data_IF_971380988495
#
_entry.id   IF_971380988495
#
_cell.length_a   1.000
_cell.length_b   1.000
_cell.length_c   1.000
_cell.angle_alpha   90.00
_cell.angle_beta   90.00
_cell.angle_gamma   90.00
#
_symmetry.space_group_name_H-M   'P 1'
#
loop_
_entity.id
_entity.type
_entity.pdbx_description
1 polymer ?
#
# COMPACT_ATOMS: atom_id res chain seq x y z
N UNK A 1 5.79 4.58 -1.04
CA UNK A 1 6.55 6.19 -1.53
C UNK A 1 6.39 6.54 -2.47
N UNK A 2 6.73 5.80 -3.48
CA UNK A 2 6.70 6.17 -4.76
C UNK A 2 5.20 7.47 -5.43
N UNK A 3 4.02 6.12 -4.76
CA UNK A 3 3.13 6.51 -5.28
C UNK A 3 2.28 7.72 -3.66
N UNK A 4 2.99 8.39 -3.45
CA UNK A 4 2.66 9.16 -2.82
C UNK A 4 3.53 10.30 -2.41
N UNK A 5 4.79 9.90 -2.39
CA UNK A 5 5.62 11.36 -2.37
C UNK A 5 5.55 11.82 -3.13
N UNK A 6 5.99 10.92 -4.50
CA UNK A 6 6.72 11.28 -5.88
C UNK A 6 6.12 12.01 -6.32
N UNK A 7 4.55 12.63 -6.64
CA UNK A 7 3.79 13.26 -7.25
C UNK A 7 3.64 14.28 -6.30
N UNK A 8 4.40 14.58 -5.10
CA UNK A 8 3.77 15.86 -4.15
C UNK A 8 4.69 16.67 -4.16
N UNK A 9 6.37 15.53 -4.43
CA UNK A 9 7.17 16.42 -3.94
C UNK A 9 7.97 17.45 -4.76
N UNK A 10 7.73 18.21 -5.83
CA UNK A 10 7.82 19.02 -6.58
C UNK A 10 6.79 20.33 -6.27
N UNK A 11 5.83 20.26 -5.81
CA UNK A 11 5.34 21.10 -4.96
C UNK A 11 5.47 21.33 -3.20
N UNK A 12 6.16 20.55 -2.67
CA UNK A 12 6.25 20.60 -1.49
C UNK A 12 7.78 21.84 -1.75
N UNK A 13 8.75 20.57 -2.64
CA UNK A 13 10.08 22.02 -2.74
C UNK A 13 10.14 23.18 -3.33
N UNK A 14 9.00 23.79 -4.06
CA UNK A 14 8.56 24.97 -4.98
C UNK A 14 8.14 26.29 -3.62
N UNK A 15 7.15 25.02 -2.45
CA UNK A 15 6.42 26.05 -1.51
C UNK A 15 7.85 26.20 -0.75
N UNK A 16 8.89 25.54 -0.16
CA UNK A 16 9.80 25.30 0.85
C UNK A 16 10.73 24.92 0.62
N UNK A 17 11.43 25.90 -0.51
CA UNK A 17 13.12 25.58 -1.04
C UNK A 17 14.34 25.49 -0.42
N UNK A 18 14.08 25.72 1.01
CA UNK A 18 15.30 25.93 2.06
C UNK A 18 15.35 24.18 2.61
N UNK A 19 14.22 23.44 2.27
CA UNK A 19 14.30 22.22 2.70
C UNK A 19 14.64 21.10 2.01
N UNK A 20 15.72 20.14 2.80
CA UNK A 20 16.62 19.42 1.81
C UNK A 20 15.79 18.21 2.26
N UNK A 21 15.52 17.63 1.01
CA UNK A 21 14.86 16.19 1.03
C UNK A 21 15.80 14.93 0.87
N UNK A 22 16.09 13.86 1.48
CA UNK A 22 16.73 13.08 1.04
C UNK A 22 16.30 11.94 1.12
N UNK A 23 15.04 11.28 0.02
CA UNK A 23 14.37 9.73 0.05
C UNK A 23 14.89 8.77 0.29
N UNK A 24 14.53 7.80 1.13
CA UNK A 24 14.99 6.34 1.19
C UNK A 24 13.60 5.57 1.43
N UNK A 25 13.66 4.41 0.11
CA UNK A 25 12.91 3.17 -0.13
C UNK A 25 13.37 1.77 0.51
N UNK A 26 12.72 1.69 1.63
CA UNK A 26 12.63 0.05 2.48
C UNK A 26 11.38 -0.55 2.46
N UNK A 27 11.39 -1.53 2.20
CA UNK A 27 10.21 -2.52 2.12
C UNK A 27 10.28 -3.40 3.93
N UNK A 28 11.58 -3.20 4.48
CA UNK A 28 11.35 -3.60 5.40
C UNK A 28 11.04 -2.60 6.56
N UNK A 29 10.76 -3.03 8.39
CA UNK A 29 10.71 -2.05 8.96
C UNK A 29 12.60 -1.38 9.85
N UNK A 30 12.26 -0.29 9.18
CA UNK A 30 13.63 0.33 9.40
C UNK A 30 13.34 0.95 10.76
N UNK A 31 14.47 1.04 11.48
CA UNK A 31 14.61 1.78 12.88
C UNK A 31 14.74 3.36 12.79
N UNK A 32 13.85 4.25 12.91
CA UNK A 32 13.94 5.59 11.90
C UNK A 32 15.67 6.30 12.84
N UNK A 33 16.13 5.77 14.35
CA UNK A 33 17.00 6.59 14.63
C UNK A 33 18.30 6.17 14.45
N UNK A 34 18.74 4.44 13.87
CA UNK A 34 19.80 4.30 13.29
C UNK A 34 19.95 4.55 11.53
N UNK A 35 18.51 4.44 11.32
CA UNK A 35 18.59 4.79 9.71
C UNK A 35 18.59 6.87 9.88
N UNK A 36 18.67 7.52 10.62
CA UNK A 36 18.39 8.86 10.63
C UNK A 36 17.38 9.76 9.67
N UNK A 37 16.16 8.68 9.96
CA UNK A 37 15.04 9.21 9.31
C UNK A 37 14.26 9.93 10.42
N UNK A 38 14.05 10.94 9.88
CA UNK A 38 13.07 12.06 10.04
C UNK A 38 11.63 11.75 10.24
N UNK A 39 10.92 11.73 9.23
CA UNK A 39 9.67 10.52 8.86
C UNK A 39 9.80 9.41 8.19
N UNK A 40 9.17 8.31 8.36
CA UNK A 40 8.75 7.20 7.46
C UNK A 40 6.88 7.07 7.47
N UNK A 41 7.04 6.78 5.71
CA UNK A 41 5.44 6.50 5.37
C UNK A 41 5.43 5.36 6.17
N UNK A 42 4.12 4.89 6.55
CA UNK A 42 4.07 3.30 7.31
C UNK A 42 2.33 3.17 7.02
N UNK A 43 2.47 1.92 5.88
CA UNK A 43 1.19 1.11 5.42
C UNK A 43 0.32 0.30 6.53
N UNK A 44 -0.64 0.08 7.01
CA UNK A 44 -1.16 -0.92 7.98
C UNK A 44 -1.33 -0.56 9.40
N UNK A 45 -1.19 -1.49 10.26
CA UNK A 45 -1.30 -1.25 11.89
C UNK A 45 0.33 -0.89 12.07
N UNK A 46 0.01 -0.14 13.04
CA UNK A 46 1.43 0.11 13.86
C UNK A 46 1.48 -1.06 14.90
N UNK A 47 3.00 -1.26 14.85
CA UNK A 47 2.85 -2.07 16.35
C UNK A 47 4.07 -1.75 17.15
N UNK A 48 4.74 -0.58 16.88
CA UNK A 48 5.48 -0.02 18.15
C UNK A 48 5.14 1.60 18.45
N UNK A 49 5.26 1.35 20.05
CA UNK A 49 4.88 2.47 20.98
C UNK A 49 5.59 3.70 21.32
N UNK A 50 6.63 2.96 20.87
CA UNK A 50 7.87 4.16 20.86
C UNK A 50 7.77 5.57 20.03
N UNK A 51 7.16 5.60 19.13
CA UNK A 51 7.01 6.63 17.77
C UNK A 51 5.77 7.20 18.01
N UNK A 52 5.76 8.66 18.00
CA UNK A 52 4.71 9.33 16.85
C UNK A 52 4.30 8.94 15.47
N UNK A 53 2.67 8.71 15.56
CA UNK A 53 2.18 8.64 14.37
C UNK A 53 0.98 9.21 14.03
N UNK A 54 1.27 10.47 13.17
CA UNK A 54 -0.09 11.30 12.78
C UNK A 54 -0.70 10.25 11.39
N UNK A 55 -1.89 9.95 11.76
CA UNK A 55 -2.78 9.59 10.56
C UNK A 55 -2.51 10.29 9.38
N UNK A 56 -2.62 10.01 7.85
CA UNK A 56 -3.19 11.24 6.99
C UNK A 56 -3.91 10.81 5.99
N UNK A 57 -4.22 9.48 6.13
CA UNK A 57 -5.43 8.29 5.73
C UNK A 57 -5.41 7.53 5.45
N UNK A 58 -6.69 6.72 4.81
CA UNK A 58 -6.73 5.42 4.57
C UNK A 58 -7.18 4.90 3.14
N UNK A 59 -6.41 3.60 2.83
CA UNK A 59 -6.74 3.33 1.45
C UNK A 59 -7.50 2.29 1.60
N UNK A 60 -8.21 1.67 0.24
CA UNK A 60 -8.93 0.10 0.20
C UNK A 60 -7.98 -1.20 0.31
N UNK A 61 -7.74 -2.59 -0.32
CA UNK A 61 -6.90 -3.40 -0.84
C UNK A 61 -7.99 -3.98 -1.36
N UNK A 62 -7.00 -4.34 -2.65
CA UNK A 62 -8.19 -4.90 -4.05
C UNK A 62 -7.45 -5.98 -4.32
N UNK A 63 -7.98 -6.83 -5.27
CA UNK A 63 -7.61 -8.50 -5.97
C UNK A 63 -7.48 -8.00 -7.27
N UNK A 64 -6.20 -8.28 -7.72
CA UNK A 64 -6.56 -7.43 -9.36
C UNK A 64 -5.63 -8.25 -10.27
N UNK A 65 -6.05 -8.44 -11.20
CA UNK A 65 -4.99 -9.22 -12.46
C UNK A 65 -4.73 -8.31 -13.97
N UNK A 66 -3.88 -8.36 -14.42
CA UNK A 66 -3.72 -7.93 -15.46
C UNK A 66 -5.40 -8.57 -16.83
N UNK A 67 -5.43 -8.16 -17.62
CA UNK A 67 -6.53 -8.79 -18.61
C UNK A 67 -6.06 -9.66 -19.55
N UNK A 68 -4.68 -9.48 -19.77
CA UNK A 68 -4.22 -10.55 -20.70
C UNK A 68 -3.62 -11.78 -19.84
N UNK A 69 -4.05 -11.57 -18.34
CA UNK A 69 -3.56 -13.36 -17.38
C UNK A 69 -4.89 -13.84 -17.65
N UNK A 70 -5.62 -12.97 -17.72
CA UNK A 70 -7.23 -13.57 -17.73
C UNK A 70 -7.77 -13.93 -18.58
N UNK A 71 -7.41 -13.52 -20.01
CA UNK A 71 -7.31 -13.86 -21.34
C UNK A 71 -6.93 -15.50 -21.21
N UNK A 72 -5.98 -15.52 -20.83
CA UNK A 72 -5.37 -16.89 -21.09
C UNK A 72 -6.08 -18.10 -19.99
N UNK A 73 -6.42 -17.15 -18.73
CA UNK A 73 -6.51 -17.77 -17.81
C UNK A 73 -7.94 -18.65 -16.88
N UNK A 74 -8.94 -17.24 -17.56
CA UNK A 74 -10.13 -17.07 -16.68
C UNK A 74 -9.96 -16.19 -16.06
N UNK A 75 -11.78 -15.74 -16.16
CA UNK A 75 -11.50 -14.48 -14.92
C UNK A 75 -12.38 -15.36 -13.67
N UNK A 76 -11.80 -15.43 -12.09
CA UNK A 76 -12.67 -16.12 -11.32
C UNK A 76 -13.78 -15.55 -10.80
N UNK A 77 -14.46 -16.58 -10.26
CA UNK A 77 -15.82 -16.08 -10.31
C UNK A 77 -16.45 -15.69 -8.72
N UNK A 78 -15.89 -16.72 -7.74
CA UNK A 78 -15.43 -17.09 -6.45
C UNK A 78 -13.93 -17.25 -5.75
N UNK A 79 -14.10 -17.00 -4.80
CA UNK A 79 -12.75 -16.89 -3.91
C UNK A 79 -12.57 -18.28 -4.14
N UNK A 80 -13.08 -19.58 -4.09
CA UNK A 80 -13.05 -20.64 -4.64
C UNK A 80 -12.12 -20.83 -5.99
N UNK A 81 -12.75 -20.30 -6.82
CA UNK A 81 -11.76 -20.47 -7.91
C UNK A 81 -10.57 -19.59 -8.20
N UNK A 82 -10.16 -19.26 -6.87
CA UNK A 82 -8.42 -18.62 -7.17
C UNK A 82 -7.65 -19.61 -6.65
N UNK A 83 -8.28 -20.62 -5.96
CA UNK A 83 -7.50 -22.49 -6.23
C UNK A 83 -6.86 -22.90 -7.38
N UNK A 84 -7.12 -22.47 -8.62
CA UNK A 84 -6.80 -22.95 -10.26
C UNK A 84 -5.79 -21.66 -11.26
N UNK A 85 -5.65 -20.63 -10.10
CA UNK A 85 -5.19 -19.81 -10.52
C UNK A 85 -3.73 -19.35 -9.60
N UNK A 86 -2.95 -18.81 -10.59
CA UNK A 86 -1.78 -18.33 -9.96
C UNK A 86 -1.80 -17.10 -9.24
N UNK A 87 -1.40 -17.49 -7.55
CA UNK A 87 -1.78 -16.05 -6.68
C UNK A 87 0.08 -15.46 -6.46
N UNK A 88 -0.31 -14.15 -6.64
CA UNK A 88 1.32 -13.76 -6.46
C UNK A 88 1.21 -13.24 -4.64
N UNK A 89 2.23 -13.11 -3.85
CA UNK A 89 2.26 -12.77 -2.27
C UNK A 89 3.16 -12.43 -1.71
N UNK A 90 3.34 -12.13 -0.71
CA UNK A 90 4.62 -11.54 0.31
C UNK A 90 5.25 -12.66 0.54
N UNK A 91 6.64 -12.44 0.74
CA UNK A 91 7.18 -13.12 1.88
C UNK A 91 7.12 -13.23 2.89
N UNK A 92 7.20 -11.96 3.54
CA UNK A 92 6.72 -11.15 4.92
C UNK A 92 6.52 -10.22 4.59
N UNK A 93 5.52 -9.84 6.03
CA UNK A 93 5.06 -10.61 7.11
C UNK A 93 3.94 -11.31 6.37
N UNK A 94 3.81 -13.16 6.73
CA UNK A 94 2.49 -13.99 6.02
C UNK A 94 1.05 -13.16 6.33
N UNK A 95 0.98 -12.65 7.43
CA UNK A 95 -0.48 -11.84 7.43
C UNK A 95 -0.72 -10.49 6.06
N UNK A 96 0.09 -10.09 4.93
CA UNK A 96 0.04 -9.60 3.88
C UNK A 96 -0.72 -10.83 3.10
N UNK A 97 -0.66 -12.13 3.04
CA UNK A 97 -0.99 -12.73 2.12
C UNK A 97 -2.66 -13.23 2.69
N UNK A 98 -3.08 -12.33 3.82
CA UNK A 98 -4.48 -12.73 4.12
C UNK A 98 -5.22 -11.79 3.20
N UNK A 99 -5.91 -12.27 2.49
CA UNK A 99 -6.79 -11.57 1.02
C UNK A 99 -8.26 -10.71 1.80
N UNK A 100 -8.71 -10.00 1.54
CA UNK A 100 -10.09 -9.66 1.93
C UNK A 100 -11.16 -10.22 1.36
N UNK A 101 -11.44 -11.75 1.47
CA UNK A 101 -12.16 -12.34 1.13
C UNK A 101 -12.92 -12.95 2.25
N UNK A 102 -13.70 -13.60 2.90
CA UNK A 102 -14.71 -14.55 3.75
C UNK A 102 -13.34 -15.89 3.54
N UNK A 103 -13.23 -16.71 4.39
CA UNK A 103 -12.63 -18.15 4.61
C UNK A 103 -13.76 -19.02 4.59
N UNK A 104 -14.90 -18.55 5.10
CA UNK A 104 -16.11 -19.77 5.35
C UNK A 104 -16.12 -19.66 7.04
N UNK A 105 -15.00 -19.62 7.74
CA UNK A 105 -15.11 -19.95 8.84
C UNK A 105 -14.74 -18.67 10.03
N UNK A 106 -15.19 -17.01 8.99
CA UNK A 106 -15.67 -15.99 9.92
C UNK A 106 -14.31 -15.17 9.76
N UNK A 107 -12.66 -15.62 8.99
CA UNK A 107 -11.98 -14.92 8.95
C UNK A 107 -11.58 -14.67 7.75
N UNK A 108 -10.16 -14.30 7.36
CA UNK A 108 -9.96 -13.42 5.89
C UNK A 108 -8.82 -14.80 5.29
N UNK A 109 -9.31 -15.11 4.27
CA UNK A 109 -8.96 -16.15 3.36
C UNK A 109 -7.30 -16.18 3.40
N UNK A 110 -6.54 -16.79 3.82
CA UNK A 110 -5.20 -16.88 3.56
C UNK A 110 -4.81 -17.99 2.41
N UNK A 111 -3.64 -17.10 1.60
CA UNK A 111 -3.47 -17.58 0.27
C UNK A 111 -2.20 -18.19 0.11
N UNK A 112 -2.32 -19.24 -1.11
CA UNK A 112 -0.47 -20.10 -0.54
C UNK A 112 -0.05 -19.32 -2.07
N UNK A 113 0.48 -18.36 -2.06
CA UNK A 113 1.37 -17.78 -3.34
C UNK A 113 2.27 -19.16 -3.80
N UNK A 114 2.04 -18.89 -5.26
CA UNK A 114 2.85 -19.29 -6.36
C UNK A 114 3.81 -18.72 -6.39
N UNK A 115 3.98 -17.73 -6.23
CA UNK A 115 5.17 -16.37 -6.73
C UNK A 115 5.45 -15.61 -5.32
N UNK A 116 6.42 -15.52 -5.30
CA UNK A 116 6.57 -14.72 -3.49
C UNK A 116 7.60 -13.73 -4.03
N UNK A 117 7.56 -12.08 -3.10
CA UNK A 117 8.58 -11.04 -3.58
C UNK A 117 8.45 -10.28 -1.71
N UNK A 118 8.75 -9.65 -1.58
CA UNK A 118 9.33 -9.10 -0.83
C UNK A 118 9.10 -7.93 -0.66
N UNK A 119 8.76 -7.02 -1.79
CA UNK A 119 8.28 -5.86 -2.20
C UNK A 119 6.84 -5.84 -3.34
N UNK A 120 6.05 -5.08 -2.58
CA UNK A 120 4.70 -4.53 -3.40
C UNK A 120 4.73 -3.83 -4.89
N UNK A 121 5.68 -3.50 -5.31
CA UNK A 121 6.26 -2.84 -6.05
C UNK A 121 6.67 -3.50 -7.12
N UNK A 122 7.07 -5.07 -6.62
CA UNK A 122 7.62 -6.20 -7.34
C UNK A 122 6.52 -6.80 -7.68
N UNK A 123 5.80 -7.13 -6.65
CA UNK A 123 3.99 -7.90 -6.93
C UNK A 123 3.20 -7.05 -7.94
N UNK A 124 3.42 -5.58 -7.90
CA UNK A 124 2.43 -5.04 -8.95
C UNK A 124 3.00 -5.03 -10.41
N UNK A 125 4.19 -5.16 -10.49
CA UNK A 125 5.06 -5.29 -11.74
C UNK A 125 4.99 -6.53 -12.05
N UNK A 126 4.97 -7.98 -11.58
CA UNK A 126 4.67 -9.05 -12.14
C UNK A 126 3.20 -9.44 -12.27
N UNK A 127 2.42 -8.75 -11.36
CA UNK A 127 0.78 -8.80 -12.26
C UNK A 127 0.16 -8.13 -13.40
N UNK A 128 1.15 -6.55 -13.20
CA UNK A 128 0.95 -6.00 -14.90
C UNK A 128 1.40 -6.77 -15.92
N UNK A 129 2.62 -7.69 -15.93
CA UNK A 129 3.23 -8.50 -16.75
C UNK A 129 2.50 -9.69 -16.99
N UNK A 130 1.22 -10.20 -16.38
CA UNK A 130 0.55 -11.17 -16.57
C UNK A 130 0.63 -12.11 -15.77
N UNK A 131 1.54 -12.46 -14.67
CA UNK A 131 2.03 -13.39 -14.08
C UNK A 131 0.85 -14.38 -13.01
N UNK A 132 -0.01 -13.46 -12.78
CA UNK A 132 -0.96 -14.10 -12.24
C UNK A 132 -1.94 -12.66 -11.07
N UNK A 133 -2.57 -13.22 -10.12
CA UNK A 133 -3.37 -12.49 -8.94
C UNK A 133 -2.98 -12.16 -8.03
N UNK A 134 -3.32 -10.77 -7.76
CA UNK A 134 -2.42 -10.19 -6.74
C UNK A 134 -3.19 -8.97 -6.25
N UNK A 135 -3.17 -9.46 -4.41
CA UNK A 135 -3.70 -8.09 -3.71
C UNK A 135 -2.72 -7.48 -2.93
N UNK A 136 -3.20 -5.91 -3.57
CA UNK A 136 -2.82 -4.84 -3.14
C UNK A 136 -3.40 -3.54 -2.99
N UNK A 137 -2.80 -2.55 -2.20
CA UNK A 137 -3.00 -1.03 -1.76
C UNK A 137 -3.46 -0.47 -3.19
N UNK A 138 -4.46 0.20 -3.28
CA UNK A 138 -5.50 1.34 -3.66
C UNK A 138 -4.47 2.26 -4.29
N UNK A 139 -3.95 2.47 -3.16
CA UNK A 139 -2.82 3.80 -2.99
C UNK A 139 -1.45 3.65 -4.42
N UNK A 140 -0.88 2.15 -4.46
CA UNK A 140 -0.18 1.75 -5.10
C UNK A 140 -1.25 1.34 -6.91
N UNK A 141 -2.32 1.38 -6.99
CA UNK A 141 -3.00 0.28 -8.18
C UNK A 141 -3.88 0.89 -8.51
N UNK A 142 -4.29 2.23 -7.97
CA UNK A 142 -4.80 3.44 -8.69
C UNK A 142 -4.76 3.75 -9.92
N UNK A 143 -3.33 4.23 -10.50
CA UNK A 143 -3.39 4.59 -11.75
C UNK A 143 -3.64 3.30 -12.79
N UNK A 144 -3.35 2.20 -12.44
CA UNK A 144 -3.38 1.05 -13.77
C UNK A 144 -4.91 0.69 -13.60
N UNK A 145 -5.51 0.93 -12.45
CA UNK A 145 -6.81 0.39 -12.45
C UNK A 145 -7.99 1.30 -13.27
N UNK A 146 -7.46 2.53 -13.42
CA UNK A 146 -7.98 3.41 -14.12
C UNK A 146 -7.91 3.75 -15.37
N UNK A 147 -6.34 3.20 -15.64
CA UNK A 147 -6.25 2.69 -17.40
C UNK A 147 -6.61 1.55 -18.17
N UNK A 148 -7.56 0.61 -16.76
CA UNK A 148 -7.39 -0.62 -16.91
C UNK A 148 -6.46 -1.52 -17.58
N UNK A 149 -5.04 -1.17 -17.23
CA UNK A 149 -3.77 -2.63 -16.98
C UNK A 149 -3.99 -3.27 -16.01
N UNK A 150 -4.36 -3.24 -15.10
CA UNK A 150 -4.91 -3.91 -13.47
C UNK A 150 -6.53 -3.88 -13.46
N UNK A 151 -6.99 -4.92 -13.84
CA UNK A 151 -8.96 -4.83 -13.03
C UNK A 151 -9.15 -5.37 -12.14
N UNK A 152 -9.82 -5.22 -11.11
CA UNK A 152 -10.46 -5.93 -9.87
C UNK A 152 -11.23 -6.62 -10.00
N UNK A 153 -10.85 -7.70 -9.36
CA UNK A 153 -11.88 -9.12 -9.05
C UNK A 153 -12.63 -9.12 -7.86
N UNK A 154 -13.53 -10.32 -7.79
CA UNK A 154 -14.15 -10.59 -7.08
C UNK A 154 -14.65 -9.45 -5.87
N UNK A 155 -15.00 -8.19 -6.59
CA UNK A 155 -15.49 -7.29 -5.51
C UNK A 155 -16.59 -7.33 -5.01
N UNK A 156 -17.97 -8.01 -5.24
CA UNK A 156 -19.03 -8.67 -4.50
C UNK A 156 -18.71 -9.26 -3.43
N UNK A 157 -17.87 -10.05 -3.41
CA UNK A 157 -17.16 -10.96 -2.28
C UNK A 157 -15.88 -10.05 -1.16
N UNK A 158 -15.73 -8.87 -2.02
CA UNK A 158 -14.45 -8.56 -0.98
C UNK A 158 -15.31 -7.69 0.45
N UNK A 159 -14.71 -8.48 1.40
CA UNK A 159 -15.09 -7.93 2.47
C UNK A 159 -13.98 -6.24 2.62
N UNK A 160 -14.44 -4.83 3.15
CA UNK A 160 -14.31 -3.72 3.54
C UNK A 160 -13.16 -3.67 4.49
N UNK A 161 -12.34 -4.20 4.11
CA UNK A 161 -10.96 -3.93 4.56
C UNK A 161 -9.99 -2.28 4.06
N UNK A 162 -9.69 -1.71 5.15
CA UNK A 162 -8.69 -0.31 5.02
C UNK A 162 -8.01 -0.42 5.43
N UNK A 163 -6.46 0.20 5.16
CA UNK A 163 -5.36 0.10 5.58
C UNK A 163 -5.01 1.49 5.86
N UNK A 164 -4.87 2.19 6.81
CA UNK A 164 -4.39 3.36 7.28
C UNK A 164 -2.88 3.68 7.12
N UNK A 165 -3.21 4.64 6.18
CA UNK A 165 -1.50 5.33 5.78
C UNK A 165 -0.97 6.48 6.98
N UNK A 166 0.13 6.21 7.65
CA UNK A 166 0.82 7.16 8.66
C UNK A 166 1.93 7.79 8.21
N UNK A 167 2.03 9.08 8.51
CA UNK A 167 3.29 9.00 9.04
C UNK A 167 3.96 9.27 10.51
N UNK A 168 4.98 8.89 10.84
CA UNK A 168 5.78 8.00 11.58
C UNK A 168 6.92 8.92 12.06
N UNK A 169 7.12 9.28 13.10
CA UNK A 169 8.33 9.83 13.56
C UNK A 169 8.94 10.31 14.71
N UNK A 170 10.00 10.32 15.58
CA UNK A 170 10.49 9.62 16.53
C UNK A 170 9.93 10.61 17.69
N UNK A 171 9.60 10.47 18.92
CA UNK A 171 9.56 10.76 20.21
C UNK A 171 10.26 12.08 21.07
N UNK A 172 11.55 11.70 20.59
CA UNK A 172 12.15 12.42 21.79
C UNK A 172 12.66 13.48 21.77
N UNK A 173 12.17 14.77 20.43
CA UNK A 173 12.55 15.88 21.10
C UNK A 173 11.41 17.02 20.19
N UNK A 174 10.92 18.41 20.60
CA UNK A 174 9.94 19.29 20.07
C UNK A 174 9.89 19.01 18.04
N UNK A 175 9.04 18.35 17.83
CA UNK A 175 8.73 18.16 16.15
C UNK A 175 9.66 19.28 15.71
N UNK A 176 10.62 19.28 14.75
CA UNK A 176 11.29 19.74 14.01
C UNK A 176 10.72 21.29 13.17
N UNK A 177 10.17 22.16 13.09
CA UNK A 177 9.53 23.09 12.28
C UNK A 177 9.33 22.32 11.04
N UNK A 178 10.40 22.52 10.27
CA UNK A 178 11.12 21.72 9.19
C UNK A 178 9.50 20.35 9.11
N UNK A 179 9.79 19.33 9.96
CA UNK A 179 9.11 18.41 10.37
C UNK A 179 7.58 18.30 10.57
N UNK A 180 7.44 19.01 10.89
CA UNK A 180 5.89 19.40 11.40
C UNK A 180 4.92 20.12 9.64
N UNK A 181 6.13 20.84 9.09
CA UNK A 181 5.64 21.70 8.00
C UNK A 181 5.20 20.33 7.00
N UNK A 182 6.13 19.38 7.04
CA UNK A 182 6.18 18.42 5.68
C UNK A 182 5.18 17.48 6.20
N UNK A 183 4.72 16.95 7.26
CA UNK A 183 3.74 16.16 7.66
C UNK A 183 2.45 16.96 7.59
N UNK A 184 2.20 18.05 8.08
CA UNK A 184 0.99 19.01 7.53
C UNK A 184 0.34 19.34 6.26
N UNK A 185 1.87 19.28 5.18
CA UNK A 185 1.62 19.27 3.66
C UNK A 185 1.10 17.58 3.55
N UNK A 186 2.01 16.66 3.37
CA UNK A 186 1.72 15.55 3.05
C UNK A 186 -0.31 15.12 3.78
N UNK A 187 -0.30 15.65 4.95
CA UNK A 187 -1.65 15.34 5.78
C UNK A 187 -3.06 16.08 4.56
N UNK A 188 -2.45 17.41 3.88
CA UNK A 188 -3.60 18.02 3.12
C UNK A 188 -3.54 17.69 1.66
N UNK A 189 -2.23 17.21 1.16
CA UNK A 189 -2.06 16.62 -0.13
C UNK A 189 -3.01 14.69 -0.55
N UNK A 190 -2.45 14.29 0.55
CA UNK A 190 -3.29 12.89 0.62
C UNK A 190 -4.91 12.77 0.88
N UNK A 191 -5.00 13.78 1.72
CA UNK A 191 -6.62 14.05 1.45
C UNK A 191 -7.37 14.53 0.32
N UNK A 192 -6.61 14.53 -0.68
CA UNK A 192 -6.87 15.16 -2.34
C UNK A 192 -6.40 14.13 -3.45
N UNK A 193 -5.95 12.92 -3.22
CA UNK A 193 -5.65 12.17 -3.01
C UNK A 193 -6.60 11.17 -3.92
N UNK A 194 -6.87 10.64 -5.29
CA UNK A 194 -8.24 9.43 -5.66
C UNK A 194 -8.69 8.24 -5.52
N UNK A 195 -7.34 8.18 -4.49
CA UNK A 195 -7.36 6.79 -3.95
C UNK A 195 -7.76 6.60 -2.27
N UNK A 196 -7.75 7.89 -2.00
CA UNK A 196 -7.97 8.45 -0.47
C UNK A 196 -9.78 7.48 0.11
N UNK A 197 -9.66 7.29 1.67
CA UNK A 197 -10.24 7.15 2.06
C UNK A 197 -10.80 7.78 3.68
N UNK A 198 -11.62 8.64 4.07
CA UNK A 198 -12.04 8.65 4.75
C UNK A 198 -11.49 8.20 6.35
N UNK A 199 -11.93 7.59 7.39
CA UNK A 199 -12.04 6.94 8.19
C UNK A 199 -13.58 6.86 8.21
N UNK A 200 -14.38 5.52 7.93
CA UNK A 200 -15.45 5.20 8.13
C UNK A 200 -16.08 5.11 10.02
#
# INVERSE_FOLDING_TARGET
>A
MLHVLSPLLADFCAQYPQIEIELGSNDHLIDLIEERTDVALRIGRLQDSAMHARLLGHTAIRILAAPAYLAQHGTPQSAADLAQHRLLGFTAPTTLNQWPLPDGRGGLLEISPAVRASSGETLRHLALAGNGIVCLSDLMTFTDRESGALVPLLEHEREHVSQPLYAVYYRHRTLLARTAVFIDFLAQQVAKMPWYRAQA
#
